data_IF_989305004872
#
_entry.id   IF_989305004872
#
_cell.length_a   1.000
_cell.length_b   1.000
_cell.length_c   1.000
_cell.angle_alpha   90.00
_cell.angle_beta   90.00
_cell.angle_gamma   90.00
#
_symmetry.space_group_name_H-M   'P 1'
#
loop_
_entity.id
_entity.type
_entity.pdbx_description
1 polymer ?
#
# COMPACT_ATOMS: atom_id res chain seq x y z
N UNK A 1 10.30 20.95 0.97
CA UNK A 1 10.60 20.49 0.33
C UNK A 1 11.82 19.21 1.17
N UNK A 2 12.50 17.90 0.80
CA UNK A 2 12.83 16.91 1.26
C UNK A 2 14.04 17.59 1.58
N UNK A 3 15.05 17.55 2.10
CA UNK A 3 16.40 17.93 2.77
C UNK A 3 17.21 16.93 1.46
N UNK A 4 17.82 17.50 1.14
CA UNK A 4 19.08 16.18 -0.25
C UNK A 4 20.04 15.92 0.65
N UNK A 5 20.70 14.86 0.78
CA UNK A 5 22.22 14.48 1.39
C UNK A 5 22.79 13.71 0.73
N UNK A 6 23.89 14.02 0.24
CA UNK A 6 24.79 12.98 -0.20
C UNK A 6 26.17 12.57 0.54
N UNK A 7 25.95 10.81 -0.16
CA UNK A 7 27.10 10.06 1.08
C UNK A 7 27.69 9.64 0.21
N UNK A 8 29.34 9.51 0.58
CA UNK A 8 30.04 8.32 -0.14
C UNK A 8 29.70 6.92 0.50
N UNK A 9 29.66 6.31 -1.08
CA UNK A 9 29.75 4.70 -1.14
C UNK A 9 30.74 4.33 -0.59
N UNK A 10 30.92 3.77 0.66
CA UNK A 10 32.57 3.39 1.66
C UNK A 10 32.96 2.12 0.45
N UNK A 11 32.31 1.05 -0.49
CA UNK A 11 32.86 0.16 -1.42
C UNK A 11 34.12 0.75 -2.27
N UNK A 12 33.38 2.22 -3.16
CA UNK A 12 33.77 2.51 -4.10
C UNK A 12 34.08 3.70 -4.53
N UNK A 13 33.68 4.48 -3.17
CA UNK A 13 34.42 5.98 -3.16
C UNK A 13 34.07 6.93 -4.30
N UNK A 14 32.91 6.43 -5.10
CA UNK A 14 32.69 7.54 -6.15
C UNK A 14 32.20 8.73 -5.65
N UNK A 15 32.25 9.77 -5.96
CA UNK A 15 31.99 11.01 -6.15
C UNK A 15 31.03 11.44 -7.79
N UNK A 16 30.71 12.58 -7.50
CA UNK A 16 30.16 13.47 -8.70
C UNK A 16 31.12 13.02 -9.85
N UNK A 17 32.53 13.57 -9.90
CA UNK A 17 33.34 13.30 -10.80
C UNK A 17 33.75 11.99 -11.62
N UNK A 18 33.76 11.01 -10.45
CA UNK A 18 33.96 9.32 -11.46
C UNK A 18 32.96 8.42 -11.01
N UNK A 19 31.23 9.12 -11.34
CA UNK A 19 30.66 8.40 -11.30
C UNK A 19 30.15 7.32 -12.57
N UNK A 20 29.47 6.14 -12.04
CA UNK A 20 28.82 5.53 -13.19
C UNK A 20 27.18 5.40 -12.86
N UNK A 21 26.78 5.33 -11.73
CA UNK A 21 25.63 5.43 -11.63
C UNK A 21 25.08 5.82 -9.97
N UNK A 22 23.97 6.09 -9.62
CA UNK A 22 23.22 7.20 -8.51
C UNK A 22 22.46 6.18 -8.08
N UNK A 23 22.05 5.89 -6.77
CA UNK A 23 21.41 5.25 -5.85
C UNK A 23 20.47 6.55 -5.36
N UNK A 24 19.07 6.78 -4.98
CA UNK A 24 18.34 7.72 -4.07
C UNK A 24 17.78 6.61 -3.83
N UNK A 25 18.22 7.08 -1.92
CA UNK A 25 17.18 6.32 -0.86
C UNK A 25 16.31 7.70 -0.60
N UNK A 26 15.03 6.95 0.29
CA UNK A 26 14.54 8.17 0.74
C UNK A 26 13.90 7.37 2.24
N UNK A 27 14.42 8.35 3.55
CA UNK A 27 14.69 7.94 4.41
C UNK A 27 13.90 9.27 5.71
N UNK A 28 13.79 8.49 6.64
CA UNK A 28 12.65 9.37 7.48
C UNK A 28 13.48 9.68 9.06
N UNK A 29 13.98 11.08 9.20
CA UNK A 29 15.12 11.39 10.35
C UNK A 29 13.93 10.86 11.77
N UNK A 30 14.84 10.04 12.51
CA UNK A 30 13.80 9.20 13.36
C UNK A 30 13.85 10.33 14.84
N UNK A 31 14.04 11.58 14.97
CA UNK A 31 13.81 12.19 16.00
C UNK A 31 12.88 13.62 15.69
N UNK A 32 13.34 14.14 14.69
CA UNK A 32 12.40 14.94 13.87
C UNK A 32 11.24 14.82 13.15
N UNK A 33 11.27 13.38 12.63
CA UNK A 33 10.00 13.38 11.69
C UNK A 33 10.27 13.34 10.44
N UNK A 34 11.34 14.05 10.16
CA UNK A 34 11.40 14.89 8.92
C UNK A 34 11.62 13.88 7.87
N UNK A 35 11.39 14.00 6.60
CA UNK A 35 11.88 13.17 5.19
C UNK A 35 12.86 13.89 4.91
N UNK A 36 14.26 13.10 4.28
CA UNK A 36 15.73 13.36 3.80
C UNK A 36 15.56 12.57 2.41
N UNK A 37 16.13 12.84 1.60
CA UNK A 37 16.69 11.82 0.65
C UNK A 37 18.21 11.98 0.63
N UNK A 38 18.84 10.57 0.25
CA UNK A 38 20.02 10.45 0.50
C UNK A 38 21.00 9.98 -0.97
N UNK A 39 21.57 10.50 -1.59
CA UNK A 39 21.66 10.83 -2.56
C UNK A 39 23.47 10.03 -3.00
N UNK A 40 23.67 8.62 -3.37
CA UNK A 40 24.88 7.91 -3.14
C UNK A 40 25.58 7.61 -4.90
N UNK A 41 26.31 8.36 -4.90
CA UNK A 41 27.47 7.61 -6.17
C UNK A 41 27.88 6.63 -6.34
N UNK A 42 28.16 5.95 -7.17
CA UNK A 42 28.81 4.38 -7.67
C UNK A 42 29.53 4.20 -8.93
N UNK A 43 30.69 3.22 -8.59
CA UNK A 43 31.31 2.81 -9.91
C UNK A 43 30.78 1.84 -10.20
N UNK A 44 31.02 1.46 -11.38
CA UNK A 44 30.69 0.56 -12.46
C UNK A 44 30.43 -0.92 -11.52
N UNK A 45 31.92 -1.05 -11.31
CA UNK A 45 32.53 -2.63 -10.60
C UNK A 45 32.12 -2.48 -8.50
N UNK A 46 31.26 -1.27 -8.19
CA UNK A 46 31.27 -1.43 -6.77
C UNK A 46 30.08 -2.77 -6.42
N UNK A 47 30.31 -3.04 -5.52
CA UNK A 47 29.77 -4.14 -4.55
C UNK A 47 28.18 -3.81 -3.97
N UNK A 48 28.10 -2.53 -3.42
CA UNK A 48 27.31 -2.29 -2.84
C UNK A 48 26.04 -1.96 -4.28
N UNK A 49 26.92 -1.40 -5.30
CA UNK A 49 25.62 -1.14 -6.67
C UNK A 49 25.03 -2.50 -6.87
N UNK A 50 26.08 -3.24 -7.10
CA UNK A 50 25.72 -4.42 -7.78
C UNK A 50 24.41 -5.40 -6.61
N UNK A 51 24.34 -4.97 -5.49
CA UNK A 51 23.66 -6.17 -4.27
C UNK A 51 22.48 -5.05 -4.88
N UNK A 52 22.39 -3.63 -4.66
CA UNK A 52 20.96 -2.85 -5.05
C UNK A 52 20.44 -3.48 -6.10
N UNK A 53 20.94 -3.42 -7.15
CA UNK A 53 20.37 -3.86 -8.62
C UNK A 53 19.52 -5.24 -8.34
N UNK A 54 20.73 -5.65 -7.54
CA UNK A 54 19.74 -7.04 -7.61
C UNK A 54 18.53 -7.24 -6.98
N UNK A 55 18.34 -6.29 -5.82
CA UNK A 55 17.64 -6.30 -4.54
C UNK A 55 16.20 -5.60 -5.33
N UNK A 56 16.93 -4.33 -6.33
CA UNK A 56 15.71 -3.50 -7.01
C UNK A 56 15.09 -4.40 -7.84
N UNK A 57 15.80 -5.05 -8.64
CA UNK A 57 15.30 -6.24 -9.86
C UNK A 57 14.29 -7.35 -9.22
N UNK A 58 14.50 -7.51 -7.82
CA UNK A 58 13.98 -8.84 -7.30
C UNK A 58 12.57 -8.24 -6.75
N UNK A 59 12.97 -7.08 -5.93
CA UNK A 59 11.91 -6.30 -6.04
C UNK A 59 10.67 -5.83 -6.68
N UNK A 60 10.97 -5.19 -7.89
CA UNK A 60 10.24 -5.27 -9.79
C UNK A 60 9.62 -6.26 -9.71
N UNK A 61 10.24 -7.82 -9.42
CA UNK A 61 9.62 -9.11 -10.18
C UNK A 61 9.01 -9.18 -9.02
N UNK A 62 8.52 -9.51 -7.75
CA UNK A 62 7.87 -9.42 -6.87
C UNK A 62 6.58 -8.70 -6.84
N UNK A 63 6.77 -7.51 -6.76
CA UNK A 63 5.78 -6.66 -7.33
C UNK A 63 4.74 -7.01 -8.28
N UNK A 64 5.78 -7.00 -9.86
CA UNK A 64 4.77 -7.80 -11.00
C UNK A 64 4.32 -9.00 -10.82
N UNK A 65 4.54 -9.89 -10.07
CA UNK A 65 3.88 -10.93 -9.60
C UNK A 65 2.70 -10.88 -8.70
N UNK A 66 2.77 -9.90 -7.75
CA UNK A 66 1.46 -9.66 -6.75
C UNK A 66 0.86 -9.39 -7.26
N UNK A 67 1.19 -8.43 -8.30
CA UNK A 67 -0.17 -7.63 -9.45
C UNK A 67 -0.99 -8.67 -9.96
N UNK A 68 0.32 -9.48 -10.75
CA UNK A 68 -1.15 -10.60 -11.42
C UNK A 68 -1.62 -11.42 -10.70
N UNK A 69 -1.45 -11.92 -9.79
CA UNK A 69 -1.73 -12.46 -8.52
C UNK A 69 -2.60 -11.92 -7.91
N UNK A 70 -3.00 -10.35 -8.19
CA UNK A 70 -3.85 -9.72 -7.18
C UNK A 70 -5.62 -9.32 -8.36
N UNK A 71 -4.81 -9.16 -9.34
CA UNK A 71 -5.84 -9.15 -10.88
C UNK A 71 -6.74 -10.78 -10.80
N UNK A 72 -6.23 -11.90 -10.53
CA UNK A 72 -6.92 -13.15 -10.45
C UNK A 72 -7.84 -13.54 -9.16
N UNK A 73 -6.77 -13.23 -8.36
CA UNK A 73 -7.31 -13.50 -6.99
C UNK A 73 -8.38 -13.01 -6.28
N UNK A 74 -8.21 -11.58 -6.48
CA UNK A 74 -9.74 -10.98 -5.53
C UNK A 74 -10.93 -10.69 -6.08
N UNK A 75 -11.00 -10.73 -7.54
CA UNK A 75 -12.38 -11.13 -8.48
C UNK A 75 -12.66 -12.58 -7.66
N UNK A 76 -12.17 -13.51 -7.80
CA UNK A 76 -12.32 -14.83 -7.45
C UNK A 76 -12.77 -14.70 -5.80
N UNK A 77 -11.93 -14.53 -5.26
CA UNK A 77 -12.39 -14.09 -3.46
C UNK A 77 -13.87 -13.40 -3.02
N UNK A 78 -13.73 -12.45 -3.98
CA UNK A 78 -15.06 -11.84 -3.85
C UNK A 78 -16.32 -11.84 -4.06
N UNK A 79 -15.87 -13.01 -5.20
CA UNK A 79 -17.32 -13.92 -6.13
C UNK A 79 -17.70 -14.95 -4.78
N UNK A 80 -17.06 -15.57 -4.19
CA UNK A 80 -17.27 -16.51 -2.71
C UNK A 80 -17.36 -15.90 -1.89
N UNK A 81 -17.06 -14.52 -1.44
CA UNK A 81 -17.80 -13.65 -0.39
C UNK A 81 -19.31 -13.74 -1.20
N UNK A 82 -19.40 -13.38 -1.64
CA UNK A 82 -21.01 -13.30 -2.34
C UNK A 82 -21.91 -14.31 -2.10
N UNK A 83 -21.25 -15.03 -2.57
CA UNK A 83 -21.89 -16.38 -2.60
C UNK A 83 -22.39 -17.31 -1.14
N UNK A 84 -21.19 -16.90 -0.50
CA UNK A 84 -21.28 -17.04 1.31
C UNK A 84 -21.97 -15.91 1.95
N UNK A 85 -22.07 -14.83 1.29
CA UNK A 85 -23.54 -13.99 2.02
C UNK A 85 -24.87 -14.33 1.45
N UNK A 86 -24.88 -14.76 0.44
CA UNK A 86 -26.00 -15.01 -0.62
C UNK A 86 -26.75 -16.50 0.39
N UNK A 87 -25.99 -17.58 1.04
CA UNK A 87 -26.29 -19.09 1.47
C UNK A 87 -26.53 -18.31 2.91
N UNK A 88 -26.60 -16.89 3.67
CA UNK A 88 -26.82 -16.63 5.05
C UNK A 88 -28.38 -16.79 4.74
N UNK A 89 -29.13 -17.11 6.15
CA UNK A 89 -30.99 -16.28 6.22
C UNK A 89 -31.20 -15.31 6.39
N UNK A 90 -31.92 -14.74 5.83
CA UNK A 90 -32.60 -12.61 5.63
C UNK A 90 -32.86 -12.54 7.03
N UNK A 91 -32.91 -14.02 7.93
CA UNK A 91 -33.24 -13.50 9.15
C UNK A 91 -32.07 -13.42 10.71
N UNK A 92 -30.46 -13.29 9.74
CA UNK A 92 -29.72 -13.45 10.52
C UNK A 92 -29.61 -11.81 11.18
N UNK A 93 -29.19 -11.78 12.54
CA UNK A 93 -28.98 -10.63 13.39
C UNK A 93 -27.66 -10.41 13.11
N UNK A 94 -26.79 -11.22 11.57
CA UNK A 94 -25.52 -10.93 11.03
C UNK A 94 -26.02 -9.70 9.97
N UNK A 95 -27.37 -9.62 9.58
CA UNK A 95 -27.59 -8.94 7.55
C UNK A 95 -26.57 -7.90 7.82
N UNK A 96 -27.32 -6.76 8.84
CA UNK A 96 -26.15 -5.68 8.49
C UNK A 96 -24.63 -5.29 8.38
N UNK A 97 -24.32 -6.44 9.08
CA UNK A 97 -22.51 -6.50 8.78
C UNK A 97 -22.47 -7.51 7.61
N UNK A 98 -23.13 -7.93 6.88
CA UNK A 98 -22.96 -8.97 5.95
C UNK A 98 -23.42 -7.98 4.74
N UNK A 99 -24.24 -7.26 4.82
CA UNK A 99 -24.43 -5.72 4.08
C UNK A 99 -23.35 -5.12 3.48
N UNK A 100 -22.67 -4.57 4.84
CA UNK A 100 -21.79 -3.71 4.92
C UNK A 100 -20.51 -4.13 4.25
N UNK A 101 -19.91 -5.59 4.68
CA UNK A 101 -18.99 -6.05 4.50
C UNK A 101 -19.28 -6.27 2.56
N UNK A 102 -20.15 -6.70 2.26
CA UNK A 102 -20.19 -7.05 0.65
C UNK A 102 -20.04 -5.66 -0.01
N UNK A 103 -20.45 -4.44 0.59
CA UNK A 103 -20.42 -2.99 -0.26
C UNK A 103 -18.99 -2.68 -0.38
N UNK A 104 -18.33 -2.61 0.90
CA UNK A 104 -17.52 -2.36 0.71
C UNK A 104 -16.10 -3.29 0.16
N UNK A 105 -16.27 -4.43 0.03
CA UNK A 105 -15.86 -5.04 -0.84
C UNK A 105 -15.77 -4.99 -2.57
N UNK A 106 -17.17 -4.59 -2.46
CA UNK A 106 -17.98 -4.08 -3.98
C UNK A 106 -16.82 -3.14 -4.30
N UNK A 107 -16.63 -1.99 -3.08
CA UNK A 107 -16.35 -0.11 -3.68
C UNK A 107 -14.30 -0.89 -4.17
N UNK A 108 -14.23 -1.57 -3.60
CA UNK A 108 -12.84 -2.17 -4.15
C UNK A 108 -12.82 -2.89 -4.52
N UNK A 109 -13.59 -3.61 -5.72
CA UNK A 109 -13.36 -4.88 -6.17
C UNK A 109 -13.93 -3.98 -8.19
N UNK A 110 -14.62 -3.16 -7.88
CA UNK A 110 -14.71 -2.38 -9.44
C UNK A 110 -13.40 -1.77 -9.68
N UNK A 111 -12.41 -1.34 -8.70
CA UNK A 111 -11.34 -0.95 -9.28
C UNK A 111 -10.39 -1.27 -8.52
N UNK A 112 -9.51 -2.67 -8.75
CA UNK A 112 -8.69 -2.47 -7.24
C UNK A 112 -7.24 -2.01 -7.42
N UNK A 113 -7.33 -0.78 -8.61
CA UNK A 113 -6.14 0.45 -8.53
C UNK A 113 -6.46 1.22 -7.22
N UNK A 114 -7.98 1.64 -7.21
CA UNK A 114 -8.68 2.76 -6.47
C UNK A 114 -8.27 2.50 -4.86
N UNK A 115 -8.28 3.33 -4.35
CA UNK A 115 -7.86 3.83 -2.73
C UNK A 115 -9.46 4.02 -2.26
N UNK A 116 -10.11 3.61 -1.22
CA UNK A 116 -11.44 3.89 -0.91
C UNK A 116 -11.08 4.23 0.20
N UNK A 117 -11.29 5.65 0.24
CA UNK A 117 -11.30 6.98 1.13
C UNK A 117 -11.52 6.41 2.77
N UNK A 118 -11.73 7.25 3.97
CA UNK A 118 -11.80 7.04 5.26
C UNK A 118 -13.39 7.61 5.17
N UNK A 119 -13.55 8.44 4.33
CA UNK A 119 -14.90 9.08 4.22
C UNK A 119 -15.87 8.39 3.52
N UNK A 120 -15.41 7.54 2.30
CA UNK A 120 -16.66 6.37 1.73
C UNK A 120 -16.37 5.57 2.62
N UNK A 121 -15.98 4.99 3.47
CA UNK A 121 -15.68 4.05 4.50
C UNK A 121 -16.69 4.61 5.50
N UNK A 122 -17.12 5.80 6.49
CA UNK A 122 -17.68 6.01 6.84
C UNK A 122 -18.88 6.29 6.40
N UNK A 123 -19.33 6.42 5.43
CA UNK A 123 -20.47 6.88 4.52
C UNK A 123 -21.26 5.21 4.64
N UNK A 124 -20.48 4.30 4.05
CA UNK A 124 -20.85 2.58 4.02
C UNK A 124 -21.41 2.43 5.38
N UNK A 125 -20.41 2.48 6.35
CA UNK A 125 -21.14 2.44 7.78
C UNK A 125 -22.01 2.62 8.07
N UNK A 126 -22.09 4.17 8.16
CA UNK A 126 -23.16 4.91 8.65
C UNK A 126 -24.70 4.41 8.15
N UNK A 127 -24.65 3.61 6.98
CA UNK A 127 -25.74 3.60 6.39
C UNK A 127 -26.27 2.46 6.97
N UNK A 128 -25.49 1.15 6.98
CA UNK A 128 -25.56 0.03 8.13
C UNK A 128 -25.88 0.43 9.48
N UNK A 129 -25.23 0.48 9.81
CA UNK A 129 -24.65 1.43 11.48
C UNK A 129 -25.49 2.74 11.85
N UNK A 130 -26.56 3.28 11.44
CA UNK A 130 -26.71 4.60 11.76
C UNK A 130 -26.07 5.01 13.15
N UNK A 131 -25.22 5.86 13.39
CA UNK A 131 -25.40 6.60 15.15
C UNK A 131 -26.43 6.65 15.80
N UNK A 132 -26.52 6.11 17.09
CA UNK A 132 -27.56 5.83 17.88
C UNK A 132 -27.54 7.43 18.17
N UNK A 133 -28.94 8.09 18.01
CA UNK A 133 -29.06 9.05 18.22
C UNK A 133 -29.07 9.27 20.18
N UNK A 134 -28.54 10.41 20.09
CA UNK A 134 -28.54 10.80 21.70
C UNK A 134 -29.68 10.99 22.01
N UNK A 135 -30.91 10.46 22.59
CA UNK A 135 -31.88 10.96 23.73
C UNK A 135 -31.40 12.10 24.02
N UNK A 136 -32.41 13.41 24.24
CA UNK A 136 -31.84 13.94 25.37
C UNK A 136 -32.11 13.70 26.38
N UNK A 137 -31.65 13.36 27.93
CA UNK A 137 -31.84 12.91 28.66
C UNK A 137 -32.43 14.62 29.32
N UNK A 138 -34.14 14.14 29.59
CA UNK A 138 -34.88 15.09 30.32
C UNK A 138 -34.32 15.53 31.53
#
# INVERSE_FOLDING_TARGET
MTERREETCPDCQATEANKDARITSIGKDLTTGAMHATVTWHTKDCPTHTVNQILMEDGARRAKERDEWMKTAFPAAHERLKAAAAALPDEAAAAPFVAALTELVAEQADDLGRFVPPERWAEILDRHFPPQSEEPTA
#
